data_IF_682617993188
#
_entry.id   IF_682617993188
#
_cell.length_a   1.000
_cell.length_b   1.000
_cell.length_c   1.000
_cell.angle_alpha   90.00
_cell.angle_beta   90.00
_cell.angle_gamma   90.00
#
_symmetry.space_group_name_H-M   'P 1'
#
loop_
_entity.id
_entity.type
_entity.pdbx_description
1 polymer ?
#
# COMPACT_ATOMS: atom_id res chain seq x y z
N UNK A 1 23.48 38.68 -60.11
CA UNK A 1 23.83 39.48 -59.09
C UNK A 1 22.46 38.96 -57.87
N UNK A 2 20.92 37.79 -58.39
CA UNK A 2 20.55 37.18 -57.71
C UNK A 2 20.74 36.07 -56.59
N UNK A 3 21.94 35.72 -56.60
CA UNK A 3 22.83 34.98 -55.72
C UNK A 3 23.24 35.48 -54.42
N UNK A 4 23.70 36.64 -54.78
CA UNK A 4 24.46 37.39 -53.86
C UNK A 4 23.64 37.74 -52.74
N UNK A 5 22.43 38.51 -53.37
CA UNK A 5 21.35 38.90 -52.32
C UNK A 5 20.83 37.69 -51.95
N UNK A 6 20.25 36.38 -52.09
CA UNK A 6 20.05 35.57 -51.60
C UNK A 6 20.53 34.95 -50.19
N UNK A 7 21.86 35.11 -50.79
CA UNK A 7 23.31 34.63 -49.54
C UNK A 7 23.23 35.25 -48.16
N UNK A 8 23.09 36.73 -48.40
CA UNK A 8 23.03 37.74 -47.64
C UNK A 8 21.61 37.61 -46.94
N UNK A 9 20.37 37.45 -47.77
CA UNK A 9 19.32 37.14 -47.01
C UNK A 9 19.07 36.55 -46.26
N UNK A 10 19.68 35.27 -46.33
CA UNK A 10 19.47 34.22 -45.70
C UNK A 10 20.69 34.24 -44.59
N UNK A 11 21.53 35.38 -44.58
CA UNK A 11 22.91 35.19 -43.26
C UNK A 11 22.17 36.21 -42.46
N UNK A 12 21.14 36.96 -43.00
CA UNK A 12 20.33 37.98 -42.03
C UNK A 12 19.11 37.99 -41.39
N UNK A 13 18.83 36.58 -41.91
CA UNK A 13 17.84 35.89 -41.01
C UNK A 13 17.90 35.60 -39.68
N UNK A 14 17.61 36.52 -38.82
CA UNK A 14 17.58 35.92 -37.17
C UNK A 14 16.83 34.59 -37.04
N UNK A 15 17.59 33.64 -37.19
CA UNK A 15 16.50 32.51 -36.71
C UNK A 15 16.76 32.58 -35.34
N UNK A 16 15.29 32.99 -34.79
CA UNK A 16 14.43 32.97 -33.11
C UNK A 16 14.86 31.83 -33.02
N UNK A 17 15.79 31.57 -31.38
CA UNK A 17 16.38 30.59 -30.81
C UNK A 17 15.18 29.92 -30.87
N UNK A 18 14.99 28.86 -31.17
CA UNK A 18 14.05 27.64 -30.75
C UNK A 18 13.92 27.53 -28.61
N UNK A 19 12.94 27.83 -28.57
CA UNK A 19 12.70 27.98 -27.05
C UNK A 19 13.45 26.61 -26.77
N UNK A 20 14.04 26.14 -26.22
CA UNK A 20 15.04 25.54 -25.14
C UNK A 20 13.88 24.64 -24.95
N UNK A 21 13.30 23.16 -24.79
CA UNK A 21 12.35 22.49 -24.10
C UNK A 21 12.80 22.47 -22.84
N UNK A 22 12.56 23.37 -21.84
CA UNK A 22 12.22 23.80 -20.69
C UNK A 22 11.19 22.14 -19.77
N UNK A 23 11.99 21.50 -19.36
CA UNK A 23 11.83 20.06 -18.29
C UNK A 23 10.82 20.74 -17.09
N UNK A 24 10.16 20.92 -17.31
CA UNK A 24 9.35 20.92 -15.72
C UNK A 24 9.75 20.01 -14.97
N UNK A 25 10.78 21.08 -13.81
CA UNK A 25 11.81 20.27 -12.72
C UNK A 25 10.54 20.39 -11.54
N UNK A 26 11.27 19.41 -10.63
CA UNK A 26 10.47 20.14 -9.29
C UNK A 26 10.64 21.04 -8.71
N UNK A 27 11.51 22.24 -8.67
CA UNK A 27 11.48 23.41 -8.29
C UNK A 27 10.70 24.24 -9.24
N UNK A 28 10.30 24.07 -10.53
CA UNK A 28 9.57 24.68 -11.10
C UNK A 28 7.88 24.13 -10.81
N UNK A 29 7.57 23.33 -10.47
CA UNK A 29 6.43 22.52 -9.75
C UNK A 29 6.53 23.25 -8.09
N UNK A 30 7.05 23.41 -7.70
CA UNK A 30 7.09 23.36 -6.27
C UNK A 30 7.14 25.50 -5.99
N UNK A 31 7.40 26.00 -7.45
CA UNK A 31 7.56 27.44 -7.01
C UNK A 31 5.77 28.16 -7.42
N UNK A 32 5.03 27.29 -7.71
CA UNK A 32 3.62 27.19 -7.29
C UNK A 32 3.09 27.71 -5.98
N UNK A 33 2.80 29.07 -5.94
CA UNK A 33 1.95 29.63 -4.78
C UNK A 33 0.73 28.17 -4.25
N UNK A 34 0.81 28.24 -2.71
CA UNK A 34 -0.34 27.13 -2.53
C UNK A 34 -1.31 27.90 -2.16
N UNK A 35 -1.76 29.28 -2.63
CA UNK A 35 -2.92 29.47 -2.84
C UNK A 35 -3.44 30.03 -4.33
N UNK A 36 -2.34 29.62 -5.78
CA UNK A 36 -3.04 29.61 -7.03
C UNK A 36 -3.13 28.31 -7.01
N UNK A 37 -2.65 26.93 -5.98
CA UNK A 37 -3.11 25.23 -6.15
C UNK A 37 -4.50 25.60 -5.76
N UNK A 38 -4.95 26.10 -4.60
CA UNK A 38 -5.96 25.81 -4.29
C UNK A 38 -7.27 26.75 -5.09
N UNK A 39 -7.07 27.30 -5.42
CA UNK A 39 -7.93 28.33 -6.86
C UNK A 39 -8.03 26.95 -7.22
N UNK A 40 -6.94 26.64 -8.23
CA UNK A 40 -7.03 25.55 -9.24
C UNK A 40 -7.42 24.48 -9.00
N UNK A 41 -7.93 24.21 -7.94
CA UNK A 41 -8.31 22.68 -7.00
C UNK A 41 -9.35 23.23 -7.32
N UNK A 42 -10.28 24.10 -7.00
CA UNK A 42 -11.26 24.54 -6.92
C UNK A 42 -12.21 24.73 -8.32
N UNK A 43 -11.26 24.70 -9.42
CA UNK A 43 -11.55 24.87 -10.42
C UNK A 43 -12.85 23.87 -10.92
N UNK A 44 -13.40 24.53 -11.90
CA UNK A 44 -14.97 24.14 -12.58
C UNK A 44 -14.01 22.63 -13.91
N UNK A 45 -13.10 23.52 -14.00
CA UNK A 45 -12.54 22.42 -15.74
C UNK A 45 -11.95 21.25 -15.02
N UNK A 46 -12.10 19.86 -14.96
CA UNK A 46 -11.74 18.52 -14.68
C UNK A 46 -10.23 18.38 -14.64
N UNK A 47 -10.13 18.51 -16.14
CA UNK A 47 -8.48 18.51 -16.39
C UNK A 47 -7.47 19.65 -15.43
N UNK A 48 -7.88 21.03 -15.30
CA UNK A 48 -7.05 21.42 -14.84
C UNK A 48 -6.95 21.12 -12.99
N UNK A 49 -8.15 20.94 -12.45
CA UNK A 49 -8.41 20.13 -11.17
C UNK A 49 -7.45 19.23 -10.82
N UNK A 50 -7.48 18.18 -11.76
CA UNK A 50 -6.85 16.81 -11.44
C UNK A 50 -5.19 17.10 -11.91
N UNK A 51 -5.01 18.17 -12.88
CA UNK A 51 -3.47 18.49 -12.80
C UNK A 51 -2.53 19.05 -11.65
N UNK A 52 -3.57 20.03 -10.85
CA UNK A 52 -3.36 20.64 -9.86
C UNK A 52 -3.52 19.79 -8.30
N UNK A 53 -4.28 18.70 -8.46
CA UNK A 53 -4.09 17.66 -7.66
C UNK A 53 -2.99 17.16 -7.81
N UNK A 54 -2.39 17.07 -8.84
CA UNK A 54 -1.10 15.78 -9.03
C UNK A 54 0.12 16.70 -8.81
N UNK A 55 0.43 17.61 -8.93
CA UNK A 55 1.15 18.60 -8.48
C UNK A 55 1.31 18.63 -6.95
N UNK A 56 -0.08 19.18 -6.47
CA UNK A 56 -0.10 19.13 -5.02
C UNK A 56 0.48 17.85 -4.70
N UNK A 57 0.19 16.12 -5.14
CA UNK A 57 0.94 14.97 -4.63
C UNK A 57 2.11 14.50 -4.74
N UNK A 58 2.71 15.01 -5.93
CA UNK A 58 4.18 14.81 -6.20
C UNK A 58 4.71 15.82 -5.12
N UNK A 59 4.42 16.92 -4.84
CA UNK A 59 4.91 18.16 -3.57
C UNK A 59 4.92 17.35 -2.43
N UNK A 60 3.73 17.14 -1.86
CA UNK A 60 3.48 15.86 -0.69
C UNK A 60 4.39 14.89 -0.58
N UNK A 61 4.71 14.34 -1.70
CA UNK A 61 5.48 12.89 -1.87
C UNK A 61 6.95 13.26 -1.49
N UNK A 62 7.27 14.38 -1.96
CA UNK A 62 8.61 14.62 -1.69
C UNK A 62 9.10 15.69 -0.56
N UNK A 63 7.81 15.62 0.06
CA UNK A 63 8.44 16.45 1.85
C UNK A 63 8.08 14.99 2.87
N UNK A 64 9.43 14.34 2.95
CA UNK A 64 9.26 13.51 4.24
C UNK A 64 8.58 13.55 4.95
N UNK A 65 8.53 14.73 5.48
CA UNK A 65 7.37 15.34 7.07
C UNK A 65 5.95 15.46 6.55
N UNK A 66 5.45 15.59 5.47
CA UNK A 66 4.22 15.28 5.11
C UNK A 66 3.84 13.95 5.01
N UNK A 67 4.58 12.70 4.89
CA UNK A 67 4.58 11.40 4.55
C UNK A 67 4.18 10.52 6.43
N UNK A 68 5.07 11.50 7.12
CA UNK A 68 5.18 11.13 8.28
C UNK A 68 4.40 11.46 9.36
N UNK A 69 3.36 12.67 9.00
CA UNK A 69 2.65 13.39 9.73
C UNK A 69 1.24 12.35 9.01
N UNK A 70 1.07 11.90 7.89
CA UNK A 70 0.04 10.96 7.47
C UNK A 70 0.07 9.44 8.11
N UNK A 71 1.19 9.19 8.41
CA UNK A 71 1.47 7.83 9.10
C UNK A 71 1.36 8.03 10.58
N UNK A 72 1.73 9.17 10.77
CA UNK A 72 0.88 9.43 12.53
C UNK A 72 -0.58 9.05 12.31
N UNK A 73 -1.43 10.11 11.76
CA UNK A 73 -2.41 10.26 11.25
C UNK A 73 -3.09 8.68 11.27
N UNK A 74 -2.86 7.73 10.40
CA UNK A 74 -3.26 6.93 10.51
C UNK A 74 -3.22 5.94 12.17
N UNK A 75 -2.43 6.19 12.78
CA UNK A 75 -2.67 5.69 13.52
C UNK A 75 -3.36 5.94 15.31
N UNK A 76 -4.43 6.92 14.81
CA UNK A 76 -5.08 7.72 15.46
C UNK A 76 -6.15 6.89 16.09
N UNK A 77 -6.50 7.29 16.94
CA UNK A 77 -8.55 6.16 17.91
C UNK A 77 -9.54 6.99 16.84
N UNK A 78 -9.13 8.12 16.46
CA UNK A 78 -10.37 8.95 15.72
C UNK A 78 -10.78 8.14 14.45
N UNK A 79 -11.37 7.46 14.13
CA UNK A 79 -11.48 6.99 12.78
C UNK A 79 -11.73 7.97 11.92
N UNK A 80 -12.86 9.38 11.79
CA UNK A 80 -12.32 10.23 10.56
C UNK A 80 -11.12 10.61 10.29
N UNK A 81 -9.96 10.93 11.52
CA UNK A 81 -8.93 11.68 11.03
C UNK A 81 -7.83 10.58 10.83
N UNK A 82 -7.80 9.04 10.83
CA UNK A 82 -7.38 7.85 10.04
C UNK A 82 -7.33 7.65 8.53
N UNK A 83 -9.18 7.44 8.75
CA UNK A 83 -9.89 7.88 7.20
C UNK A 83 -9.29 8.97 6.30
N UNK A 84 -8.96 9.91 6.79
CA UNK A 84 -8.68 11.26 5.73
C UNK A 84 -7.08 10.84 5.31
N UNK A 85 -6.55 10.72 6.34
CA UNK A 85 -4.95 10.37 6.15
C UNK A 85 -4.37 9.42 5.13
N UNK A 86 -5.49 7.99 5.58
CA UNK A 86 -5.57 6.75 4.87
C UNK A 86 -5.42 7.66 3.47
N UNK A 87 -6.74 8.00 3.17
CA UNK A 87 -7.02 8.53 1.73
C UNK A 87 -6.12 9.66 1.60
N UNK A 88 -5.31 10.26 1.83
CA UNK A 88 -4.76 11.52 1.34
C UNK A 88 -3.44 10.23 1.18
N UNK A 89 -2.85 9.57 1.73
CA UNK A 89 -1.99 8.32 1.21
C UNK A 89 -1.99 7.64 0.03
N UNK A 90 -3.40 7.46 0.09
CA UNK A 90 -3.68 7.04 -1.33
C UNK A 90 -3.66 7.07 -2.29
N UNK A 91 -4.16 8.97 -2.04
CA UNK A 91 -3.80 9.68 -2.82
C UNK A 91 -2.58 10.03 -3.82
N UNK A 92 -1.84 10.16 -2.65
CA UNK A 92 -0.24 11.14 -3.32
C UNK A 92 0.46 9.67 -3.74
N UNK A 93 0.35 8.45 -2.75
CA UNK A 93 1.23 7.30 -3.29
C UNK A 93 0.77 6.60 -4.74
N UNK A 94 1.76 6.36 -5.35
CA UNK A 94 2.29 5.82 -6.81
C UNK A 94 2.95 5.03 -6.88
N UNK A 95 3.29 4.17 -8.22
CA UNK A 95 4.24 3.12 -8.04
C UNK A 95 5.82 3.72 -7.95
N UNK A 96 5.90 4.76 -7.76
CA UNK A 96 7.16 5.67 -8.29
C UNK A 96 7.66 6.10 -6.39
N UNK A 97 6.44 6.64 -5.78
CA UNK A 97 6.46 6.58 -4.56
C UNK A 97 6.35 5.52 -3.44
N UNK A 98 5.92 4.55 -4.10
CA UNK A 98 5.64 3.56 -2.89
C UNK A 98 7.18 2.93 -2.37
N UNK A 99 8.40 3.01 -2.73
CA UNK A 99 9.39 2.87 -1.75
C UNK A 99 9.88 3.70 -0.57
N UNK A 100 8.93 4.63 -0.82
CA UNK A 100 8.93 5.62 0.45
C UNK A 100 8.08 5.40 1.81
N UNK A 101 7.30 4.19 1.62
CA UNK A 101 6.55 3.67 2.36
C UNK A 101 7.14 2.38 3.04
N UNK A 102 8.37 1.79 2.25
CA UNK A 102 9.08 0.59 2.94
C UNK A 102 9.84 1.10 4.15
N UNK A 103 9.07 1.32 4.85
CA UNK A 103 9.98 1.40 6.67
C UNK A 103 9.27 0.82 7.70
N UNK A 104 9.91 0.71 8.46
CA UNK A 104 9.05 -0.09 9.52
C UNK A 104 8.49 0.63 10.37
N UNK A 105 8.33 2.22 10.12
CA UNK A 105 7.19 2.87 10.71
C UNK A 105 5.92 2.67 10.24
N UNK A 106 6.11 2.72 8.52
CA UNK A 106 4.68 2.79 7.82
C UNK A 106 4.06 1.10 8.25
N UNK A 107 4.89 0.07 7.90
CA UNK A 107 4.05 -1.63 8.19
C UNK A 107 3.31 -1.58 9.59
N UNK A 108 3.88 -0.88 10.57
CA UNK A 108 3.60 -0.75 11.89
C UNK A 108 2.55 0.24 12.09
N UNK A 109 2.63 1.60 11.20
CA UNK A 109 1.46 2.56 11.04
C UNK A 109 0.29 2.00 10.77
N UNK A 110 0.03 0.36 9.51
CA UNK A 110 -0.69 0.21 9.06
C UNK A 110 -1.47 -1.33 9.78
N UNK A 111 -0.35 -1.49 10.28
CA UNK A 111 -0.46 -2.80 11.40
C UNK A 111 -1.39 -2.21 12.87
N UNK A 112 -1.32 -1.31 12.77
CA UNK A 112 -2.01 -0.41 14.46
C UNK A 112 -2.91 -0.28 13.88
N UNK A 113 -3.67 0.37 12.33
CA UNK A 113 -4.63 0.87 11.80
C UNK A 113 -5.62 -0.28 11.64
N UNK A 114 -4.71 -1.19 11.13
CA UNK A 114 -5.79 -2.60 11.08
C UNK A 114 -6.27 -3.05 12.99
N UNK A 115 -5.42 -3.07 13.74
CA UNK A 115 -6.03 -3.11 15.34
C UNK A 115 -6.87 -2.65 15.65
N UNK A 116 -7.05 -1.09 15.01
CA UNK A 116 -8.11 0.14 15.35
C UNK A 116 -9.51 -0.70 14.61
N UNK A 117 -9.50 -1.02 13.27
CA UNK A 117 -10.48 -1.32 12.72
C UNK A 117 -11.31 -2.59 13.57
N UNK A 118 -10.41 -3.55 14.06
CA UNK A 118 -11.01 -4.57 15.01
C UNK A 118 -12.23 -4.06 15.94
N UNK A 119 -11.91 -2.64 16.43
CA UNK A 119 -12.97 -2.24 17.72
C UNK A 119 -13.88 -1.07 16.59
N UNK A 120 -13.82 -0.65 15.57
CA UNK A 120 -14.85 -0.06 15.24
C UNK A 120 -15.85 -0.99 14.32
N UNK A 121 -15.91 -1.91 13.97
CA UNK A 121 -17.05 -2.96 14.10
C UNK A 121 -17.40 -4.12 14.78
N UNK A 122 -18.22 -4.41 14.16
CA UNK A 122 -18.67 -5.87 15.23
C UNK A 122 -18.10 -6.61 13.91
N UNK A 123 -17.28 -8.00 14.57
CA UNK A 123 -16.79 -8.30 13.49
C UNK A 123 -17.91 -9.81 13.33
N UNK A 124 -18.44 -10.02 12.66
CA UNK A 124 -18.98 -11.53 12.12
C UNK A 124 -18.15 -12.59 12.02
N UNK A 125 -18.75 -13.89 12.44
CA UNK A 125 -17.75 -15.11 12.24
C UNK A 125 -17.58 -15.81 10.75
N UNK A 126 -16.46 -15.50 10.72
CA UNK A 126 -15.51 -16.08 9.36
C UNK A 126 -16.12 -17.67 9.04
N UNK A 127 -17.51 -18.05 9.06
CA UNK A 127 -17.50 -19.71 9.06
C UNK A 127 -18.42 -19.97 7.66
N UNK A 128 -18.71 -18.73 7.17
CA UNK A 128 -19.22 -19.51 5.09
C UNK A 128 -17.89 -18.99 4.16
N UNK A 129 -18.05 -20.25 3.85
CA UNK A 129 -16.92 -20.96 2.85
C UNK A 129 -17.26 -20.03 1.58
N UNK A 130 -18.49 -19.68 1.14
CA UNK A 130 -19.43 -19.48 -0.31
C UNK A 130 -19.47 -17.67 0.07
N UNK A 131 -19.25 -17.35 1.19
CA UNK A 131 -19.52 -15.39 1.07
C UNK A 131 -18.22 -14.95 1.56
N UNK A 132 -17.90 -14.14 0.75
CA UNK A 132 -16.70 -13.51 0.61
C UNK A 132 -17.30 -12.00 1.27
N UNK A 133 -17.00 -11.65 2.41
CA UNK A 133 -16.90 -10.86 3.37
C UNK A 133 -16.06 -9.40 3.39
N UNK A 134 -15.28 -9.65 2.28
CA UNK A 134 -14.67 -9.04 1.64
C UNK A 134 -14.57 -7.56 1.52
N UNK A 135 -15.58 -7.23 0.62
CA UNK A 135 -16.46 -6.51 0.25
C UNK A 135 -17.11 -5.67 1.23
N UNK A 136 -17.47 -6.07 2.11
CA UNK A 136 -17.93 -5.23 3.38
C UNK A 136 -17.22 -4.62 4.15
N UNK A 137 -15.68 -5.38 4.09
CA UNK A 137 -15.17 -4.78 5.09
C UNK A 137 -15.12 -3.28 5.11
N UNK A 138 -14.48 -2.80 6.34
CA UNK A 138 -14.16 -1.10 6.50
C UNK A 138 -13.52 -0.98 5.31
N UNK A 139 -13.77 0.37 5.20
CA UNK A 139 -12.78 1.39 4.07
C UNK A 139 -11.09 1.43 4.43
N UNK A 140 -11.31 1.64 5.53
CA UNK A 140 -9.81 1.96 6.06
C UNK A 140 -8.93 0.73 6.20
N UNK A 141 -9.98 -0.33 6.53
CA UNK A 141 -8.91 -2.12 6.57
C UNK A 141 -8.89 -2.16 5.31
N UNK A 142 -9.73 -1.78 4.20
CA UNK A 142 -8.89 -1.93 2.42
C UNK A 142 -7.86 -1.13 2.16
N UNK A 143 -7.95 -0.31 3.04
CA UNK A 143 -6.79 0.54 2.07
C UNK A 143 -5.59 0.41 2.94
N UNK A 144 -5.47 0.29 4.63
CA UNK A 144 -4.22 -0.59 4.85
C UNK A 144 -3.95 -2.14 4.42
N UNK A 145 -5.01 -2.59 3.82
CA UNK A 145 -4.36 -4.19 3.28
C UNK A 145 -4.17 -3.82 1.94
N UNK A 146 -4.89 -3.41 1.29
CA UNK A 146 -4.11 -2.17 0.03
C UNK A 146 -2.54 -2.23 -0.14
N UNK A 147 -2.55 -0.88 0.72
CA UNK A 147 -0.83 -0.82 0.72
C UNK A 147 0.35 -1.94 1.84
N UNK A 148 -0.69 -2.65 2.29
CA UNK A 148 0.20 -4.01 2.97
C UNK A 148 0.47 -4.93 1.47
N UNK A 149 -0.55 -4.97 0.99
CA UNK A 149 -0.26 -6.15 -0.16
C UNK A 149 1.14 -5.65 -1.53
N UNK A 150 0.29 -4.05 -1.75
CA UNK A 150 1.61 -3.76 -2.89
C UNK A 150 3.19 -3.54 -2.43
N UNK A 151 2.95 -3.57 -0.73
CA UNK A 151 4.56 -3.14 -0.49
C UNK A 151 4.90 -4.81 -0.24
N UNK A 152 4.23 -5.92 0.39
CA UNK A 152 4.78 -7.11 0.24
C UNK A 152 5.09 -7.67 -0.86
N UNK A 153 4.57 -7.70 -1.84
CA UNK A 153 4.40 -7.69 -3.62
C UNK A 153 5.53 -7.33 -3.74
N UNK A 154 5.93 -5.83 -3.81
CA UNK A 154 7.22 -5.93 -4.20
C UNK A 154 8.34 -5.87 -3.08
N UNK A 155 8.40 -6.21 -2.09
CA UNK A 155 9.88 -6.18 -0.85
C UNK A 155 9.64 -7.16 -0.31
N UNK A 156 8.41 -8.72 -0.43
CA UNK A 156 8.46 -9.44 0.31
C UNK A 156 7.89 -9.04 2.02
N UNK A 157 7.71 -10.14 2.82
CA UNK A 157 7.02 -9.95 4.06
C UNK A 157 7.42 -9.43 5.51
N UNK A 158 9.23 -9.85 5.42
CA UNK A 158 9.65 -10.14 6.45
C UNK A 158 9.65 -8.49 7.45
N UNK A 159 9.17 -7.12 6.41
CA UNK A 159 8.76 -6.15 7.91
C UNK A 159 7.44 -5.88 8.10
N UNK A 160 6.43 -6.71 7.11
CA UNK A 160 5.24 -6.96 7.69
C UNK A 160 5.13 -7.65 9.18
N UNK A 161 5.97 -8.90 9.13
CA UNK A 161 6.14 -9.94 10.06
C UNK A 161 6.31 -9.21 10.96
N UNK A 162 7.79 -8.78 11.43
CA UNK A 162 8.28 -7.81 12.40
C UNK A 162 7.32 -6.83 12.42
N UNK A 163 6.62 -6.29 12.36
CA UNK A 163 5.31 -5.55 12.61
C UNK A 163 3.92 -6.28 13.60
N UNK A 164 4.05 -7.40 13.69
CA UNK A 164 3.30 -8.83 13.93
C UNK A 164 1.89 -8.71 13.65
N UNK A 165 1.66 -8.34 12.18
CA UNK A 165 0.54 -8.48 11.96
C UNK A 165 -0.39 -9.20 11.94
N UNK A 166 0.06 -10.38 11.88
CA UNK A 166 -0.28 -12.25 12.28
C UNK A 166 -0.70 -11.79 13.78
N UNK A 167 -0.35 -11.97 14.67
CA UNK A 167 -0.25 -11.49 16.01
C UNK A 167 -1.15 -10.64 16.80
N UNK A 168 -1.36 -9.42 16.02
CA UNK A 168 -2.13 -7.83 16.29
C UNK A 168 -3.43 -7.54 15.09
N UNK A 169 -3.60 -8.47 14.39
CA UNK A 169 -5.04 -8.25 13.91
C UNK A 169 -5.42 -9.61 13.25
N UNK A 170 -4.54 -10.49 12.11
CA UNK A 170 -4.89 -11.62 11.55
C UNK A 170 -5.40 -12.59 12.70
N UNK A 171 -4.80 -12.97 13.43
CA UNK A 171 -5.10 -14.08 14.52
C UNK A 171 -6.61 -13.45 15.88
N UNK A 172 -6.49 -12.22 15.28
CA UNK A 172 -7.76 -11.41 16.39
C UNK A 172 -9.23 -11.43 15.63
N UNK A 173 -9.25 -11.63 14.55
CA UNK A 173 -10.31 -12.09 13.32
C UNK A 173 -11.16 -12.95 14.21
N UNK A 174 -12.55 -13.01 13.95
CA UNK A 174 -13.48 -13.81 14.02
C UNK A 174 -13.72 -14.85 13.57
N UNK A 175 -12.34 -15.77 13.97
CA UNK A 175 -12.52 -17.00 13.42
C UNK A 175 -13.25 -18.11 13.81
N UNK A 176 -13.43 -18.48 15.22
CA UNK A 176 -14.20 -19.26 15.65
C UNK A 176 -13.80 -18.95 17.41
N UNK A 177 -14.97 -20.03 18.36
CA UNK A 177 -14.36 -20.12 19.69
C UNK A 177 -13.58 -20.93 19.95
N UNK A 178 -13.73 -21.47 19.11
CA UNK A 178 -12.75 -23.06 19.89
C UNK A 178 -11.50 -23.07 19.21
N UNK A 179 -10.28 -23.56 19.70
CA UNK A 179 -9.12 -24.04 18.67
C UNK A 179 -9.11 -24.51 17.29
N UNK A 180 -10.32 -25.56 17.16
CA UNK A 180 -10.29 -26.76 15.97
C UNK A 180 -11.20 -25.34 15.03
N UNK A 181 -12.39 -25.10 15.50
CA UNK A 181 -13.10 -24.37 14.74
C UNK A 181 -12.37 -22.84 13.98
N UNK A 182 -11.74 -22.37 15.11
CA UNK A 182 -10.54 -21.14 14.02
C UNK A 182 -9.87 -21.76 13.53
N UNK A 183 -9.08 -23.12 13.52
CA UNK A 183 -7.90 -23.32 12.41
C UNK A 183 -9.15 -24.01 10.89
N UNK A 184 -10.15 -24.85 11.63
CA UNK A 184 -10.86 -25.12 10.20
C UNK A 184 -11.42 -24.23 9.10
N UNK A 185 -11.71 -23.04 10.33
CA UNK A 185 -12.36 -21.76 9.14
C UNK A 185 -11.21 -20.93 8.64
N UNK A 186 -10.18 -21.09 9.22
CA UNK A 186 -8.98 -20.14 8.87
C UNK A 186 -8.10 -20.81 7.77
N UNK A 187 -8.69 -22.21 7.84
CA UNK A 187 -7.90 -23.13 6.12
C UNK A 187 -9.34 -22.60 4.98
N UNK A 188 -10.38 -22.95 5.44
CA UNK A 188 -11.54 -22.50 4.68
C UNK A 188 -11.57 -21.62 3.84
N UNK A 189 -11.48 -20.28 4.82
CA UNK A 189 -11.27 -19.02 4.26
C UNK A 189 -10.06 -18.81 3.05
N UNK A 190 -9.17 -19.33 3.94
CA UNK A 190 -7.75 -19.18 2.64
C UNK A 190 -7.74 -20.55 1.46
N UNK A 191 -8.52 -21.25 1.49
CA UNK A 191 -8.75 -22.27 0.50
C UNK A 191 -9.85 -21.84 -0.65
N UNK A 192 -10.64 -20.67 -0.11
CA UNK A 192 -11.69 -20.79 -1.20
C UNK A 192 -12.18 -19.58 -1.78
N UNK A 193 -11.48 -18.20 -0.94
CA UNK A 193 -11.05 -16.64 -1.13
C UNK A 193 -10.11 -16.16 -2.03
N UNK A 194 -10.71 -15.33 -3.00
CA UNK A 194 -9.39 -14.98 -4.16
C UNK A 194 -9.35 -13.30 -3.79
N UNK A 195 -9.02 -12.85 -1.98
CA UNK A 195 -9.07 -11.35 -1.95
C UNK A 195 -7.73 -11.44 -1.45
N UNK A 196 -7.67 -10.14 -0.71
CA UNK A 196 -6.05 -9.00 -0.89
C UNK A 196 -5.62 -9.83 0.67
N UNK A 197 -6.79 -10.52 1.28
CA UNK A 197 -5.88 -11.33 2.88
C UNK A 197 -5.32 -12.27 2.47
N UNK A 198 -5.99 -13.45 1.48
CA UNK A 198 -5.77 -14.67 1.24
C UNK A 198 -4.31 -14.12 0.45
N UNK A 199 -4.10 -13.55 -0.49
CA UNK A 199 -2.86 -13.44 -1.29
C UNK A 199 -1.70 -12.56 -0.08
N UNK A 200 -2.16 -11.74 0.85
CA UNK A 200 -1.29 -11.52 1.86
C UNK A 200 -0.71 -13.18 2.47
N UNK A 201 -1.92 -13.96 3.02
CA UNK A 201 -1.20 -15.17 3.53
C UNK A 201 -0.55 -15.82 2.51
N UNK A 202 -0.63 -15.98 1.54
CA UNK A 202 0.01 -17.01 0.63
C UNK A 202 1.73 -16.31 0.87
N UNK A 203 1.80 -14.81 0.40
CA UNK A 203 3.26 -14.49 0.81
C UNK A 203 3.76 -14.50 1.83
N UNK A 204 2.92 -14.84 3.28
CA UNK A 204 3.63 -14.81 4.11
C UNK A 204 3.65 -16.35 4.57
N UNK A 205 2.99 -17.47 4.39
CA UNK A 205 3.61 -18.80 4.12
C UNK A 205 4.86 -18.96 3.01
N UNK A 206 4.87 -18.24 2.16
CA UNK A 206 6.39 -18.78 1.45
C UNK A 206 7.67 -18.11 2.46
N UNK A 207 7.25 -17.21 3.57
CA UNK A 207 8.68 -17.12 4.61
C UNK A 207 8.71 -18.35 6.05
N UNK A 208 9.44 -18.53 6.03
CA UNK A 208 9.91 -19.31 7.71
C UNK A 208 9.07 -18.36 8.44
N UNK A 209 9.67 -17.18 8.61
CA UNK A 209 9.15 -16.54 9.86
C UNK A 209 7.47 -16.11 9.75
N UNK A 210 7.06 -16.23 8.62
CA UNK A 210 5.76 -16.16 8.43
C UNK A 210 5.01 -17.13 8.92
N UNK A 211 5.42 -18.53 8.10
CA UNK A 211 4.69 -19.77 9.17
C UNK A 211 5.22 -19.98 10.45
N UNK A 212 6.28 -19.37 11.28
CA UNK A 212 6.29 -19.83 12.43
C UNK A 212 5.28 -18.61 13.22
N UNK A 213 5.64 -17.25 12.92
CA UNK A 213 4.18 -16.73 13.58
C UNK A 213 2.63 -17.26 13.32
N UNK A 214 2.31 -18.05 12.16
CA UNK A 214 0.83 -17.89 12.24
C UNK A 214 0.79 -19.78 13.17
N UNK A 215 1.86 -20.35 13.29
CA UNK A 215 2.35 -21.79 13.99
C UNK A 215 1.61 -21.08 15.70
N UNK A 216 2.31 -20.29 16.17
CA UNK A 216 2.65 -19.16 17.42
C UNK A 216 1.17 -18.55 17.48
N UNK A 217 0.40 -17.85 16.31
CA UNK A 217 -0.48 -17.54 16.47
C UNK A 217 -2.06 -18.72 16.33
N UNK A 218 -1.76 -19.86 16.70
CA UNK A 218 -2.63 -21.16 16.79
C UNK A 218 -3.31 -20.80 15.29
N UNK A 219 -3.01 -19.93 14.29
CA UNK A 219 -3.88 -20.47 13.10
C UNK A 219 -3.77 -21.71 12.07
N UNK A 220 -2.44 -21.91 12.18
CA UNK A 220 -2.26 -23.53 11.70
C UNK A 220 -1.79 -24.56 12.57
N UNK A 221 -1.94 -25.51 12.71
CA UNK A 221 -1.09 -26.44 13.23
C UNK A 221 0.46 -26.79 13.15
N UNK A 222 0.73 -27.00 14.04
CA UNK A 222 1.96 -27.09 14.58
C UNK A 222 3.14 -27.51 13.39
N UNK A 223 2.11 -29.37 13.32
CA UNK A 223 2.59 -30.44 12.65
C UNK A 223 2.14 -29.97 11.11
N UNK A 224 2.14 -28.81 10.91
CA UNK A 224 2.21 -28.35 9.08
C UNK A 224 3.76 -28.09 8.80
N UNK A 225 4.55 -27.69 9.78
CA UNK A 225 5.95 -27.17 9.97
C UNK A 225 7.31 -28.21 9.22
N UNK A 226 6.41 -29.46 9.63
CA UNK A 226 7.30 -30.61 9.70
C UNK A 226 7.24 -31.04 7.89
N UNK A 227 6.62 -30.29 7.26
CA UNK A 227 6.43 -30.85 6.02
C UNK A 227 7.57 -30.32 5.13
N UNK A 228 8.27 -29.06 5.63
CA UNK A 228 8.91 -28.18 5.02
C UNK A 228 10.22 -27.96 5.65
N UNK A 229 10.87 -28.65 6.82
CA UNK A 229 12.23 -29.07 7.00
C UNK A 229 12.54 -29.91 7.42
N UNK A 230 12.18 -30.70 5.49
CA UNK A 230 12.51 -32.01 4.62
C UNK A 230 14.04 -32.59 5.31
N UNK A 231 14.83 -32.55 6.46
CA UNK A 231 15.58 -33.80 6.61
C UNK A 231 14.89 -34.76 6.45
N UNK A 232 14.34 -35.74 5.36
CA UNK A 232 13.99 -36.66 5.09
C UNK A 232 14.70 -38.17 6.07
N UNK A 233 14.84 -38.48 7.24
CA UNK A 233 14.91 -39.71 8.54
C UNK A 233 14.54 -41.31 7.49
N UNK A 234 14.32 -41.39 6.05
CA UNK A 234 13.66 -42.21 5.64
C UNK A 234 14.23 -43.38 4.27
N UNK A 235 15.54 -42.86 4.00
CA UNK A 235 15.74 -43.23 2.77
C UNK A 235 17.37 -44.51 3.52
N UNK A 236 16.39 -45.51 4.00
CA UNK A 236 17.39 -46.74 4.38
C UNK A 236 16.86 -47.90 3.07
N UNK A 237 17.68 -48.47 2.49
CA UNK A 237 17.57 -49.56 1.98
C UNK A 237 16.42 -49.95 0.86
N UNK A 238 16.18 -50.22 -0.32
CA UNK A 238 15.70 -51.29 -1.33
C UNK A 238 17.03 -51.32 -2.39
#
# INVERSE_FOLDING_TARGET
>A
MRMVLSVWRDDSEIKIPQPKTQYITQDTEDSLKLGTLDTLLGHYNYAIRETAAKIVSDRAVNDGSTIDTLLWGVTREDYNERMRSLRTLALITDHQSLPLLHTDKAYSAFVRSLELCLKDVQQEKLNDKYFDEYYLRDMAEKLCLMFVIQLINKYGPDKLIRAKFIEKWLAKQNWGETLEERQRNFVQYMQYRQNRITEIFHRLQESRRGQAALIRSKLIPKDSADILDGSDPGRTLA
#
